data_IF_184484901044
#
_entry.id   IF_184484901044
#
_cell.length_a   1.000
_cell.length_b   1.000
_cell.length_c   1.000
_cell.angle_alpha   90.00
_cell.angle_beta   90.00
_cell.angle_gamma   90.00
#
_symmetry.space_group_name_H-M   'P 1'
#
loop_
_entity.id
_entity.type
_entity.pdbx_description
1 polymer ?
#
# COMPACT_ATOMS: atom_id res chain seq x y z
N UNK A 1 61.72 8.90 -8.69
CA UNK A 1 61.69 8.21 -7.53
C UNK A 1 60.05 7.83 -7.78
N UNK A 2 59.53 6.07 -7.19
CA UNK A 2 60.16 5.44 -7.38
C UNK A 2 59.23 4.22 -7.56
N UNK A 3 59.63 3.55 -8.65
CA UNK A 3 59.62 1.87 -8.77
C UNK A 3 58.42 0.95 -8.81
N UNK A 4 58.15 0.66 -9.80
CA UNK A 4 57.78 -0.90 -10.05
C UNK A 4 56.56 -2.05 -9.10
N UNK A 5 55.97 -2.40 -9.49
CA UNK A 5 55.41 -3.79 -9.52
C UNK A 5 54.17 -4.51 -9.17
N UNK A 6 53.75 -5.37 -9.18
CA UNK A 6 52.23 -6.12 -8.75
C UNK A 6 52.44 -6.60 -8.05
N UNK A 7 50.95 -7.26 -7.59
CA UNK A 7 50.60 -8.21 -6.63
C UNK A 7 49.50 -8.86 -7.21
N UNK A 8 49.45 -9.72 -7.69
CA UNK A 8 48.70 -11.22 -7.47
C UNK A 8 47.93 -11.63 -6.30
N UNK A 9 47.04 -11.71 -5.97
CA UNK A 9 46.19 -12.59 -4.91
C UNK A 9 44.94 -13.33 -4.96
N UNK A 10 45.51 -14.82 -5.33
CA UNK A 10 44.74 -16.44 -5.18
C UNK A 10 43.35 -16.25 -4.00
N UNK A 11 42.38 -17.17 -4.80
CA UNK A 11 41.61 -17.59 -4.06
C UNK A 11 40.38 -16.66 -3.47
N UNK A 12 39.31 -17.64 -3.20
CA UNK A 12 37.99 -17.06 -2.97
C UNK A 12 37.86 -17.57 -1.12
N UNK A 13 37.15 -16.54 -0.13
CA UNK A 13 36.75 -17.19 1.06
C UNK A 13 35.31 -16.17 1.43
N UNK A 14 34.40 -17.25 1.13
CA UNK A 14 33.12 -17.11 1.59
C UNK A 14 32.70 -15.84 2.57
N UNK A 15 32.15 -14.50 2.36
CA UNK A 15 31.73 -13.94 3.40
C UNK A 15 30.63 -14.61 4.09
N UNK A 16 30.79 -14.29 5.23
CA UNK A 16 30.28 -15.00 6.13
C UNK A 16 29.00 -14.18 6.77
N UNK A 17 27.65 -14.53 6.76
CA UNK A 17 26.67 -14.16 7.87
C UNK A 17 27.01 -12.35 8.34
N UNK A 18 25.53 -12.26 7.36
CA UNK A 18 25.18 -10.67 7.88
C UNK A 18 24.41 -11.16 9.50
N UNK A 19 25.04 -10.91 10.56
CA UNK A 19 24.44 -10.74 11.82
C UNK A 19 23.27 -9.53 12.09
N UNK A 20 22.22 -9.77 12.01
CA UNK A 20 21.32 -8.91 12.35
C UNK A 20 20.76 -9.11 13.78
N UNK A 21 21.42 -8.40 14.75
CA UNK A 21 20.66 -8.27 16.18
C UNK A 21 19.63 -7.22 16.19
N UNK A 22 18.67 -7.41 15.96
CA UNK A 22 17.14 -7.77 15.92
C UNK A 22 16.62 -8.04 17.40
N UNK A 23 17.76 -8.94 18.68
CA UNK A 23 16.42 -8.87 19.79
C UNK A 23 17.72 -8.80 20.87
N UNK A 24 17.33 -7.15 21.50
CA UNK A 24 17.83 -7.25 23.06
C UNK A 24 16.71 -7.71 23.60
N UNK A 25 16.97 -8.47 24.33
CA UNK A 25 15.21 -9.16 25.27
C UNK A 25 16.33 -9.75 26.35
N UNK A 26 16.52 -9.97 27.55
CA UNK A 26 16.99 -10.87 28.78
C UNK A 26 16.25 -11.78 28.75
N UNK A 27 15.81 -13.06 28.08
CA UNK A 27 15.09 -14.23 28.29
C UNK A 27 16.35 -15.28 28.14
N UNK A 28 16.25 -16.16 29.03
CA UNK A 28 17.42 -17.52 28.69
C UNK A 28 16.85 -18.25 27.47
N UNK A 29 17.98 -18.60 26.73
CA UNK A 29 17.37 -19.54 25.60
C UNK A 29 17.40 -20.71 25.73
N UNK A 30 15.99 -21.15 25.69
CA UNK A 30 16.11 -22.72 25.84
C UNK A 30 16.97 -23.36 24.64
N UNK A 31 18.08 -24.44 24.99
CA UNK A 31 18.79 -24.77 24.66
C UNK A 31 18.66 -25.75 23.03
N UNK A 32 18.50 -24.76 21.73
CA UNK A 32 18.27 -25.60 20.79
C UNK A 32 19.51 -27.33 20.86
N UNK A 33 19.04 -28.02 20.90
CA UNK A 33 19.70 -29.35 20.43
C UNK A 33 19.50 -29.42 19.00
N UNK A 34 21.42 -29.16 18.59
CA UNK A 34 21.73 -29.61 17.10
C UNK A 34 22.18 -30.97 17.27
N UNK A 35 21.46 -31.88 17.01
CA UNK A 35 21.99 -33.25 16.58
C UNK A 35 22.83 -32.90 15.32
N UNK A 36 23.98 -33.05 15.56
CA UNK A 36 24.96 -33.00 14.41
C UNK A 36 25.31 -34.38 13.93
N UNK A 37 24.66 -35.18 13.40
CA UNK A 37 25.42 -36.62 12.50
C UNK A 37 25.55 -35.81 11.07
N UNK A 38 26.89 -35.71 11.13
CA UNK A 38 27.68 -35.87 9.94
C UNK A 38 27.62 -37.03 8.92
N UNK A 39 26.82 -37.05 7.93
CA UNK A 39 26.82 -37.52 6.88
C UNK A 39 26.94 -36.82 5.54
N UNK A 40 27.87 -36.69 4.87
CA UNK A 40 28.57 -36.16 3.59
C UNK A 40 27.55 -36.88 2.93
N UNK A 41 26.26 -35.58 1.71
CA UNK A 41 25.46 -35.84 0.83
C UNK A 41 25.04 -34.85 0.41
N UNK A 42 25.28 -34.52 -0.62
CA UNK A 42 24.78 -33.18 -2.03
C UNK A 42 22.99 -33.30 -1.76
N UNK A 43 22.33 -32.90 -1.18
CA UNK A 43 20.82 -32.12 -1.38
C UNK A 43 20.67 -30.88 -0.20
N UNK A 44 20.80 -30.34 -0.83
CA UNK A 44 19.64 -29.00 -0.39
C UNK A 44 18.52 -29.26 0.12
N UNK A 45 18.73 -29.35 1.30
CA UNK A 45 17.69 -29.89 2.26
C UNK A 45 16.66 -28.57 2.35
N UNK A 46 15.66 -28.39 2.10
CA UNK A 46 14.74 -27.96 2.52
C UNK A 46 14.66 -27.35 3.84
N UNK A 47 15.13 -26.60 4.72
CA UNK A 47 14.86 -26.03 5.60
C UNK A 47 13.48 -25.55 5.63
N UNK A 48 12.79 -26.29 6.36
CA UNK A 48 11.18 -25.83 6.91
C UNK A 48 11.59 -25.77 8.04
N UNK A 49 11.52 -24.00 7.87
CA UNK A 49 10.94 -22.95 9.65
C UNK A 49 9.93 -23.64 9.59
N UNK A 50 9.51 -24.31 10.60
CA UNK A 50 8.46 -24.24 11.31
C UNK A 50 8.07 -22.77 12.67
N UNK A 51 7.10 -22.25 11.15
CA UNK A 51 6.98 -21.00 12.50
C UNK A 51 5.18 -21.58 13.31
N UNK A 52 5.94 -21.73 14.36
CA UNK A 52 4.69 -21.72 15.29
C UNK A 52 4.40 -20.75 15.90
N UNK A 53 3.04 -20.03 15.36
CA UNK A 53 2.44 -18.89 15.52
C UNK A 53 1.98 -18.83 16.89
N UNK A 54 2.51 -19.00 18.12
CA UNK A 54 1.90 -18.73 19.12
C UNK A 54 0.94 -17.44 19.34
N UNK A 55 0.40 -17.60 19.88
CA UNK A 55 -0.76 -16.30 19.88
C UNK A 55 -0.10 -15.10 20.08
N UNK A 56 0.10 -14.14 19.50
CA UNK A 56 0.81 -12.70 18.94
C UNK A 56 0.34 -11.94 20.58
N UNK A 57 1.37 -11.76 21.22
CA UNK A 57 0.92 -11.27 22.85
C UNK A 57 1.39 -9.99 22.00
N UNK A 58 0.10 -9.20 21.99
CA UNK A 58 -0.15 -7.80 21.38
C UNK A 58 0.83 -6.96 22.73
N UNK A 59 2.16 -6.78 22.39
CA UNK A 59 2.77 -5.45 23.51
C UNK A 59 2.13 -4.21 23.36
N UNK A 60 1.33 -3.12 24.16
CA UNK A 60 1.06 -1.99 23.62
C UNK A 60 1.96 -0.93 23.34
N UNK A 61 2.28 -0.58 21.94
CA UNK A 61 3.30 0.77 21.76
C UNK A 61 2.59 1.99 21.50
N UNK A 62 2.42 2.76 22.22
CA UNK A 62 2.36 4.22 22.85
C UNK A 62 2.59 5.32 21.54
N UNK A 63 3.49 4.85 20.61
CA UNK A 63 4.46 5.62 19.41
C UNK A 63 3.72 4.88 18.48
N UNK A 64 2.94 3.31 18.39
CA UNK A 64 2.53 2.86 17.06
C UNK A 64 1.40 3.06 16.91
N UNK A 65 0.70 3.52 18.15
CA UNK A 65 -0.60 3.28 18.45
C UNK A 65 -1.12 5.13 18.28
N UNK A 66 0.07 6.08 18.29
CA UNK A 66 0.13 7.33 18.01
C UNK A 66 -0.35 7.32 16.01
N UNK A 67 0.70 6.73 15.44
CA UNK A 67 0.76 6.49 14.19
C UNK A 67 -0.86 6.03 13.51
N UNK A 68 -1.57 5.22 13.94
CA UNK A 68 -2.25 4.30 14.09
C UNK A 68 -3.64 5.21 13.82
N UNK A 69 -3.97 6.11 14.83
CA UNK A 69 -4.73 7.46 14.96
C UNK A 69 -4.73 8.28 14.39
N UNK A 70 -3.56 8.55 13.86
CA UNK A 70 -3.19 9.92 12.65
C UNK A 70 -3.83 9.23 11.36
N UNK A 71 -3.30 8.09 10.81
CA UNK A 71 -3.67 7.08 9.80
C UNK A 71 -5.40 7.38 9.60
N UNK A 72 -5.87 6.89 10.66
CA UNK A 72 -7.27 7.03 10.86
C UNK A 72 -8.19 8.40 10.76
N UNK A 73 -7.64 9.49 10.99
CA UNK A 73 -7.95 10.48 10.66
C UNK A 73 -8.00 11.20 9.36
N UNK A 74 -7.17 10.79 8.83
CA UNK A 74 -6.79 10.74 6.91
C UNK A 74 -7.38 10.06 6.09
N UNK A 75 -8.12 9.05 6.97
CA UNK A 75 -8.37 7.50 6.39
C UNK A 75 -9.72 8.32 5.64
N UNK A 76 -10.32 9.25 5.96
CA UNK A 76 -11.86 9.07 5.63
C UNK A 76 -11.68 10.03 4.04
N UNK A 77 -10.85 11.23 3.62
CA UNK A 77 -9.87 11.87 3.41
C UNK A 77 -9.76 11.49 2.09
N UNK A 78 -8.79 10.33 2.25
CA UNK A 78 -7.89 10.18 1.41
C UNK A 78 -9.09 8.72 0.46
N UNK A 79 -10.16 8.18 1.07
CA UNK A 79 -11.22 6.84 0.32
C UNK A 79 -12.00 8.01 -0.37
N UNK A 80 -12.41 8.94 0.39
CA UNK A 80 -13.29 10.14 -0.53
C UNK A 80 -12.82 10.82 -2.01
N UNK A 81 -11.02 11.29 -1.65
CA UNK A 81 -10.79 11.40 -2.76
C UNK A 81 -10.60 10.36 -3.83
N UNK A 82 -10.37 9.18 -3.56
CA UNK A 82 -10.34 7.72 -4.11
C UNK A 82 -11.68 8.20 -4.89
N UNK A 83 -12.53 7.73 -4.35
CA UNK A 83 -13.86 7.15 -4.79
C UNK A 83 -14.04 8.62 -5.81
N UNK A 84 -13.93 10.14 -5.22
CA UNK A 84 -14.22 11.08 -6.85
C UNK A 84 -13.14 11.07 -7.94
N UNK A 85 -12.51 10.48 -7.65
CA UNK A 85 -11.44 10.49 -9.06
C UNK A 85 -11.30 9.10 -9.88
N UNK A 86 -12.47 8.10 -8.99
CA UNK A 86 -12.78 6.80 -9.75
C UNK A 86 -13.83 7.45 -10.88
N UNK A 87 -14.51 8.63 -10.70
CA UNK A 87 -15.84 8.78 -11.37
C UNK A 87 -14.84 10.24 -12.88
N UNK A 88 -15.50 9.46 -13.58
CA UNK A 88 -15.58 10.32 -14.99
C UNK A 88 -15.93 11.86 -14.78
N UNK A 89 -16.80 12.20 -13.99
CA UNK A 89 -16.97 13.77 -13.65
C UNK A 89 -16.44 14.23 -12.46
N UNK A 90 -15.63 13.67 -11.53
CA UNK A 90 -15.23 14.24 -10.61
C UNK A 90 -16.44 14.31 -9.57
N UNK A 91 -17.45 14.23 -9.86
CA UNK A 91 -17.97 14.58 -8.64
C UNK A 91 -19.20 13.34 -8.13
N UNK A 92 -19.77 13.34 -6.85
CA UNK A 92 -20.91 12.21 -6.55
C UNK A 92 -21.53 13.02 -5.87
N UNK A 93 -23.01 12.96 -6.17
CA UNK A 93 -24.10 13.54 -5.21
C UNK A 93 -24.11 12.54 -4.07
N UNK A 94 -24.83 13.74 -2.71
CA UNK A 94 -24.43 13.16 -1.47
C UNK A 94 -25.24 11.99 -1.09
N UNK A 95 -26.73 11.86 -1.53
CA UNK A 95 -27.32 10.28 -1.49
C UNK A 95 -26.52 9.34 -1.95
N UNK A 96 -25.87 9.39 -3.12
CA UNK A 96 -25.02 8.23 -3.37
C UNK A 96 -23.94 7.93 -2.50
N UNK A 97 -23.59 9.03 -2.18
CA UNK A 97 -22.22 9.02 -1.19
C UNK A 97 -22.62 8.44 0.11
N UNK A 98 -24.09 8.25 0.46
CA UNK A 98 -24.55 7.90 2.03
C UNK A 98 -24.45 6.40 1.59
N UNK A 99 -24.80 6.23 0.65
CA UNK A 99 -24.86 4.69 0.08
C UNK A 99 -23.50 3.84 0.47
N UNK A 100 -22.30 4.44 -0.49
CA UNK A 100 -20.94 4.25 -0.27
C UNK A 100 -20.19 3.99 1.39
N UNK A 101 -21.26 4.38 2.45
CA UNK A 101 -20.71 5.05 3.61
C UNK A 101 -19.50 3.78 4.08
N UNK A 102 -20.07 2.43 4.12
CA UNK A 102 -19.09 1.11 4.17
C UNK A 102 -18.03 1.52 4.16
N UNK A 103 -17.74 1.99 2.38
CA UNK A 103 -16.33 2.00 2.07
C UNK A 103 -15.82 3.09 2.68
N UNK A 104 -16.42 4.43 3.11
CA UNK A 104 -15.34 5.30 3.99
C UNK A 104 -15.39 5.07 5.08
N UNK A 105 -16.04 4.29 5.52
CA UNK A 105 -15.46 3.90 6.83
C UNK A 105 -15.90 4.48 7.91
N UNK A 106 -16.90 5.12 8.01
CA UNK A 106 -17.83 5.60 8.85
C UNK A 106 -18.77 5.44 10.27
N UNK A 107 -18.32 5.08 10.86
CA UNK A 107 -19.07 4.64 12.23
C UNK A 107 -20.16 5.38 12.52
N UNK A 108 -21.25 4.66 13.09
CA UNK A 108 -22.54 5.17 13.01
C UNK A 108 -22.42 5.96 14.48
N UNK A 109 -22.79 7.35 14.73
CA UNK A 109 -23.87 7.90 14.33
C UNK A 109 -23.43 9.04 13.65
N UNK A 110 -22.02 9.02 12.88
CA UNK A 110 -21.63 10.37 12.38
C UNK A 110 -21.64 10.72 10.95
N UNK A 111 -22.28 11.64 10.24
CA UNK A 111 -23.05 12.33 9.45
C UNK A 111 -21.70 12.36 8.44
N UNK A 112 -21.90 12.13 7.21
CA UNK A 112 -21.20 11.86 5.84
C UNK A 112 -20.57 13.79 5.57
N UNK A 113 -22.30 14.86 5.74
CA UNK A 113 -22.13 15.95 5.50
C UNK A 113 -21.03 16.59 6.54
N UNK A 114 -21.31 16.35 8.01
CA UNK A 114 -20.72 16.68 9.06
C UNK A 114 -19.15 16.26 8.74
N UNK A 115 -18.49 15.19 8.09
CA UNK A 115 -17.20 14.79 7.67
C UNK A 115 -16.92 15.63 6.71
N UNK A 116 -17.59 16.00 5.73
CA UNK A 116 -17.04 16.93 4.58
C UNK A 116 -16.66 18.13 5.08
N UNK A 117 -17.58 18.83 5.99
CA UNK A 117 -17.11 20.01 6.07
C UNK A 117 -16.33 20.13 7.49
N UNK A 118 -15.23 19.35 7.40
CA UNK A 118 -13.76 18.81 8.51
C UNK A 118 -12.86 19.50 7.51
N UNK A 119 -12.71 19.22 6.35
CA UNK A 119 -12.22 19.33 4.87
C UNK A 119 -12.45 20.28 4.02
N UNK A 120 -12.96 21.44 4.37
CA UNK A 120 -13.40 22.45 3.46
C UNK A 120 -12.04 22.60 2.17
N UNK A 121 -11.08 23.04 2.87
CA UNK A 121 -9.75 23.10 1.81
C UNK A 121 -9.80 21.72 0.64
N UNK A 122 -10.08 21.03 0.89
CA UNK A 122 -10.16 19.36 0.20
C UNK A 122 -11.50 19.30 -0.65
N UNK A 123 -12.68 19.41 0.06
CA UNK A 123 -13.76 18.84 -0.57
C UNK A 123 -14.79 20.37 -0.68
N UNK A 124 -15.27 20.16 -1.67
CA UNK A 124 -16.21 21.22 -2.12
C UNK A 124 -17.39 20.82 -2.46
N UNK A 125 -18.68 21.41 -1.11
CA UNK A 125 -19.98 20.85 -1.65
C UNK A 125 -20.62 21.75 -2.73
N UNK A 126 -21.54 21.65 -3.80
CA UNK A 126 -22.45 22.54 -4.91
C UNK A 126 -23.80 22.10 -5.11
N UNK A 127 -24.27 22.82 -5.33
CA UNK A 127 -25.61 22.46 -5.69
C UNK A 127 -25.64 22.26 -7.55
N UNK A 128 -26.32 21.35 -7.77
CA UNK A 128 -26.10 21.16 -9.32
C UNK A 128 -27.57 21.52 -9.75
N UNK A 129 -28.18 22.18 -10.08
CA UNK A 129 -28.93 22.79 -10.86
C UNK A 129 -29.12 22.16 -12.42
N UNK A 130 -29.88 20.79 -12.80
CA UNK A 130 -30.27 20.11 -14.01
C UNK A 130 -30.81 20.95 -14.89
N UNK A 131 -30.07 20.64 -16.48
CA UNK A 131 -31.22 21.50 -16.76
C UNK A 131 -32.56 21.49 -16.94
N UNK A 132 -33.61 22.95 -16.93
CA UNK A 132 -34.83 22.10 -16.85
C UNK A 132 -35.49 21.53 -17.66
N UNK A 133 -36.45 20.49 -16.77
CA UNK A 133 -36.56 19.48 -17.82
C UNK A 133 -38.42 19.55 -17.68
N UNK A 134 -39.06 19.03 -19.13
CA UNK A 134 -40.07 19.66 -19.70
C UNK A 134 -41.31 19.13 -18.72
N UNK A 135 -42.32 20.59 -18.74
CA UNK A 135 -43.33 20.10 -18.06
C UNK A 135 -43.92 19.01 -17.06
N UNK A 136 -43.88 18.04 -16.91
CA UNK A 136 -44.38 16.78 -16.36
C UNK A 136 -44.02 15.80 -15.62
N UNK A 137 -42.52 16.12 -14.65
CA UNK A 137 -41.50 15.48 -14.11
C UNK A 137 -42.18 16.21 -12.32
N UNK A 138 -42.45 15.46 -11.60
CA UNK A 138 -42.75 15.66 -10.04
C UNK A 138 -41.28 16.12 -9.39
N UNK A 139 -41.08 16.85 -8.92
CA UNK A 139 -40.04 17.41 -7.96
C UNK A 139 -38.82 17.46 -8.08
N UNK A 140 -38.25 17.61 -9.04
CA UNK A 140 -36.47 17.21 -8.76
C UNK A 140 -35.79 18.42 -8.01
N UNK A 141 -35.48 17.96 -6.75
CA UNK A 141 -34.91 18.72 -6.05
C UNK A 141 -33.89 18.88 -6.53
N UNK A 142 -33.00 20.17 -6.00
CA UNK A 142 -31.53 20.25 -6.50
C UNK A 142 -30.82 18.85 -5.60
N UNK A 143 -29.42 18.31 -6.63
CA UNK A 143 -29.10 17.23 -6.00
C UNK A 143 -27.67 17.86 -5.50
N UNK A 144 -27.52 17.78 -3.62
CA UNK A 144 -26.30 17.98 -3.64
C UNK A 144 -25.33 17.70 -3.78
N UNK A 145 -24.37 17.79 -4.54
CA UNK A 145 -23.02 17.08 -4.88
C UNK A 145 -21.80 17.37 -4.09
N UNK A 146 -20.71 16.61 -3.85
CA UNK A 146 -19.75 16.97 -3.34
C UNK A 146 -18.83 17.04 -4.43
N UNK A 147 -17.52 18.01 -4.47
CA UNK A 147 -16.11 17.55 -5.78
C UNK A 147 -15.04 17.53 -4.65
N UNK A 148 -13.88 17.80 -5.63
CA UNK A 148 -12.40 17.95 -5.17
C UNK A 148 -12.64 19.59 -4.91
N UNK A 149 -12.22 20.58 -4.05
CA UNK A 149 -11.99 22.14 -4.22
C UNK A 149 -10.79 22.12 -5.55
N UNK A 150 -10.98 22.82 -6.36
CA UNK A 150 -9.86 23.25 -7.56
C UNK A 150 -8.07 23.37 -7.17
N UNK A 151 -8.24 23.58 -6.19
CA UNK A 151 -6.56 23.59 -5.77
C UNK A 151 -6.28 21.98 -5.43
N UNK A 152 -6.88 21.57 -4.97
CA UNK A 152 -6.85 20.02 -4.26
C UNK A 152 -6.62 18.78 -5.30
N UNK A 153 -7.69 19.34 -6.52
CA UNK A 153 -7.90 18.67 -7.88
C UNK A 153 -6.39 18.73 -8.15
N UNK A 154 -5.95 20.07 -8.92
CA UNK A 154 -4.88 20.34 -9.46
C UNK A 154 -3.47 19.96 -8.72
N UNK A 155 -3.41 19.33 -7.21
CA UNK A 155 -2.62 18.25 -6.02
C UNK A 155 -2.76 16.90 -6.74
N UNK A 156 -4.22 16.54 -6.71
CA UNK A 156 -4.67 14.83 -7.12
C UNK A 156 -3.85 15.22 -8.77
N UNK A 157 -3.50 15.87 -9.46
CA UNK A 157 -3.22 15.72 -11.37
C UNK A 157 -1.91 15.58 -11.40
N UNK A 158 -1.35 16.33 -10.36
CA UNK A 158 0.07 16.55 -10.10
C UNK A 158 0.84 14.91 -8.92
N UNK A 159 -0.11 14.73 -8.42
CA UNK A 159 0.32 13.10 -7.60
C UNK A 159 0.17 11.89 -8.70
N UNK A 160 -1.00 12.03 -9.69
CA UNK A 160 -1.09 11.07 -10.84
C UNK A 160 -0.05 11.19 -11.82
N UNK A 161 0.59 12.50 -12.17
CA UNK A 161 1.63 12.71 -13.29
C UNK A 161 3.26 12.14 -12.71
N UNK A 162 3.10 12.25 -11.18
CA UNK A 162 4.38 11.79 -11.01
C UNK A 162 3.99 10.16 -10.42
N UNK A 163 3.11 9.79 -9.92
CA UNK A 163 2.81 8.46 -10.33
C UNK A 163 3.11 7.75 -11.49
N UNK A 164 3.14 8.36 -12.61
CA UNK A 164 3.00 7.36 -13.94
C UNK A 164 4.20 7.57 -14.45
N UNK A 165 5.40 8.81 -13.88
CA UNK A 165 6.95 9.10 -13.58
C UNK A 165 7.53 7.93 -13.40
N UNK A 166 6.91 7.65 -12.02
CA UNK A 166 7.73 6.68 -11.01
C UNK A 166 7.56 5.17 -11.53
N UNK A 167 6.58 4.63 -11.78
CA UNK A 167 5.84 3.79 -12.81
C UNK A 167 7.27 2.57 -13.23
N UNK A 168 7.70 2.98 -14.38
CA UNK A 168 8.77 1.74 -14.30
C UNK A 168 9.48 1.75 -12.72
N UNK A 169 10.21 2.83 -12.17
CA UNK A 169 10.60 2.26 -10.89
C UNK A 169 10.10 1.42 -9.51
N UNK A 170 8.90 1.91 -9.95
CA UNK A 170 8.12 0.62 -8.87
C UNK A 170 7.56 -0.63 -9.53
N UNK A 171 7.62 -0.92 -10.57
CA UNK A 171 7.59 -2.17 -11.74
C UNK A 171 8.97 -2.74 -11.22
N UNK A 172 10.43 -2.38 -11.26
CA UNK A 172 11.62 -2.83 -11.07
C UNK A 172 11.34 -3.39 -9.77
N UNK A 173 11.07 -2.32 -8.16
CA UNK A 173 11.00 -2.92 -7.61
C UNK A 173 9.71 -4.08 -7.33
N UNK A 174 8.88 -4.20 -7.53
CA UNK A 174 8.20 -5.45 -7.77
C UNK A 174 8.58 -6.47 -8.12
N UNK A 175 9.36 -6.27 -9.50
CA UNK A 175 10.19 -7.42 -9.76
C UNK A 175 10.71 -8.00 -9.60
N UNK A 176 12.03 -7.33 -8.45
CA UNK A 176 12.96 -7.61 -7.38
C UNK A 176 12.05 -8.20 -6.52
N UNK A 177 11.37 -7.97 -6.05
CA UNK A 177 10.39 -8.72 -5.07
C UNK A 177 9.70 -9.72 -5.30
N UNK A 178 9.03 -10.23 -6.33
CA UNK A 178 8.96 -11.21 -7.17
C UNK A 178 9.97 -11.97 -7.65
N UNK A 179 11.65 -11.75 -7.88
CA UNK A 179 12.64 -12.44 -8.00
C UNK A 179 13.10 -12.98 -6.44
N UNK A 180 12.99 -12.63 -5.81
CA UNK A 180 12.98 -12.65 -4.45
C UNK A 180 12.50 -14.23 -3.66
N UNK A 181 11.28 -14.48 -4.35
CA UNK A 181 9.64 -15.42 -3.95
C UNK A 181 10.85 -17.06 -4.87
N UNK A 182 10.57 -17.93 -3.84
CA UNK A 182 11.22 -19.09 -4.35
C UNK A 182 10.80 -19.47 -5.41
N UNK A 183 9.41 -19.41 -5.76
CA UNK A 183 8.66 -19.53 -7.05
C UNK A 183 8.32 -18.46 -8.16
N UNK A 184 9.18 -17.34 -7.99
CA UNK A 184 8.81 -16.29 -8.75
C UNK A 184 7.33 -15.94 -8.93
N UNK A 185 6.49 -16.27 -8.10
CA UNK A 185 5.40 -16.08 -7.73
C UNK A 185 4.64 -15.28 -6.32
N UNK A 186 4.14 -14.37 -6.51
CA UNK A 186 3.56 -13.74 -5.81
C UNK A 186 1.84 -13.76 -5.33
N UNK A 187 1.31 -13.94 -3.84
CA UNK A 187 0.04 -14.19 -4.14
C UNK A 187 -0.88 -12.39 -4.34
N UNK A 188 -1.06 -11.85 -4.87
CA UNK A 188 -1.63 -10.76 -5.30
C UNK A 188 -2.98 -10.30 -3.74
N UNK A 189 -3.60 -11.08 -3.57
CA UNK A 189 -4.20 -10.79 -2.20
C UNK A 189 -3.65 -10.49 -1.12
N UNK A 190 -2.40 -11.17 -0.74
CA UNK A 190 -1.27 -10.69 0.06
C UNK A 190 -0.73 -9.25 0.23
N UNK A 191 -0.09 -9.16 -1.35
CA UNK A 191 0.66 -7.84 -1.73
C UNK A 191 -0.21 -6.52 -1.44
N UNK A 192 -1.55 -6.54 -1.43
CA UNK A 192 -2.12 -5.56 -1.19
C UNK A 192 -1.98 -5.07 -0.12
N UNK A 193 -1.87 -5.88 0.66
CA UNK A 193 -1.36 -5.53 1.71
C UNK A 193 -0.06 -4.48 2.74
N UNK A 194 0.48 -5.05 1.62
CA UNK A 194 1.92 -4.30 1.59
C UNK A 194 1.95 -2.97 0.75
N UNK A 195 1.19 -2.99 0.01
CA UNK A 195 1.32 -2.05 -1.38
C UNK A 195 1.54 -0.77 -0.91
N UNK A 196 0.62 -0.17 -0.08
CA UNK A 196 0.98 1.06 0.36
C UNK A 196 2.45 1.33 1.21
N UNK A 197 3.27 0.20 1.40
CA UNK A 197 4.78 0.22 2.27
C UNK A 197 5.50 0.34 1.10
N UNK A 198 5.29 -0.23 0.34
CA UNK A 198 6.22 -0.71 -1.23
C UNK A 198 5.50 0.54 -2.31
N UNK A 199 4.99 2.03 -1.55
CA UNK A 199 4.66 2.89 -2.61
C UNK A 199 4.08 2.42 -3.99
N UNK A 200 3.17 1.88 -3.77
CA UNK A 200 2.85 0.55 -5.10
C UNK A 200 0.85 1.81 -4.97
N UNK A 201 0.57 2.08 -6.03
CA UNK A 201 -0.47 3.14 -5.99
C UNK A 201 -1.93 1.73 -5.58
N UNK A 202 -2.85 2.11 -5.33
CA UNK A 202 -4.28 0.97 -4.84
C UNK A 202 -4.58 0.42 -5.97
N UNK A 203 -4.35 0.65 -7.51
CA UNK A 203 -4.93 0.42 -8.76
C UNK A 203 -3.98 -0.51 -9.25
N UNK A 204 -2.34 -0.67 -8.53
CA UNK A 204 -1.36 -1.32 -8.87
C UNK A 204 -2.10 -2.94 -9.93
N UNK A 205 -2.63 -3.48 -9.48
CA UNK A 205 -3.04 -4.90 -10.60
C UNK A 205 -3.67 -4.66 -11.37
N UNK A 206 -3.71 -3.43 -11.46
CA UNK A 206 -4.82 -3.48 -13.52
C UNK A 206 -4.14 -2.15 -14.37
N UNK A 207 -3.37 -1.64 -13.73
CA UNK A 207 -2.53 -0.70 -14.03
C UNK A 207 -1.01 -0.84 -13.91
N UNK A 208 -0.37 -0.60 -13.08
CA UNK A 208 1.65 -1.06 -12.83
C UNK A 208 1.63 -2.81 -13.42
N UNK A 209 0.73 -3.84 -12.97
CA UNK A 209 1.10 -5.06 -13.77
C UNK A 209 1.04 -4.92 -14.97
N UNK A 210 -0.25 -4.56 -15.37
CA UNK A 210 -0.99 -4.51 -17.06
C UNK A 210 -0.15 -4.14 -17.92
N UNK A 211 0.70 -3.40 -17.49
CA UNK A 211 1.34 -1.29 -18.40
C UNK A 211 3.14 -2.38 -18.77
N UNK A 212 3.00 -3.24 -17.80
CA UNK A 212 4.54 -3.91 -17.97
C UNK A 212 4.36 -5.53 -18.04
N UNK A 213 3.49 -5.69 -19.34
CA UNK A 213 3.62 -7.33 -19.57
C UNK A 213 4.85 -8.29 -19.70
N UNK A 214 5.72 -7.56 -20.10
CA UNK A 214 7.36 -8.13 -20.76
C UNK A 214 7.74 -8.70 -18.95
N UNK A 215 7.02 -7.87 -17.59
CA UNK A 215 7.75 -7.88 -16.36
C UNK A 215 6.65 -8.90 -15.92
N UNK A 216 5.75 -8.82 -16.12
CA UNK A 216 4.50 -9.54 -15.40
C UNK A 216 3.30 -9.94 -15.50
N UNK A 217 3.35 -11.66 -15.20
CA UNK A 217 2.31 -12.47 -15.96
C UNK A 217 1.10 -12.69 -14.58
N UNK A 218 -0.09 -12.08 -14.16
CA UNK A 218 -1.50 -12.03 -13.83
C UNK A 218 -2.23 -13.59 -14.05
N UNK A 219 -1.88 -14.81 -13.03
CA UNK A 219 -2.40 -16.09 -13.37
C UNK A 219 -3.53 -16.06 -12.28
#
# INVERSE_FOLDING_TARGET
>A
MALCLPLSFSNPKRVASLSSSFVHGRTKPSSFSINEKLKTGNRLQNVSVSISCSSIKLVHDRALDKHVVMKYRVRFVQKLKTLLLSKSKHYIPVHILCKCRSYLGLPKPRSILSMIHRYPSIFELFNMSWPPKPLNATKLHPKLCVRLTPAAAAVAAEELAFQSSISNMLAAKLQKLLMLSSRRKLLLSKLVHFAPHLGLPPNFRSRLCNDHPEKFRTV
#
